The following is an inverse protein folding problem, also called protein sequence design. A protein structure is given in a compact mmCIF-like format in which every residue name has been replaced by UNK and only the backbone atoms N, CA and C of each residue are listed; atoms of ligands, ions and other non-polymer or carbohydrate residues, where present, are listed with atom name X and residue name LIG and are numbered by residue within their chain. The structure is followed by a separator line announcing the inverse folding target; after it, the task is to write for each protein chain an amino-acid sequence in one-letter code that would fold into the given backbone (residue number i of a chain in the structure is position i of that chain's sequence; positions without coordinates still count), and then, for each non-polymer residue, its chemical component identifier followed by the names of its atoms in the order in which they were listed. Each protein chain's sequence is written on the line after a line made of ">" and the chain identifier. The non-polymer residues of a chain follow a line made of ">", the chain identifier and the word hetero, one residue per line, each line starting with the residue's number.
data_IF_783710405951
#
_entry.id   IF_783710405951
#
_cell.length_a   1.000
_cell.length_b   1.000
_cell.length_c   1.000
_cell.angle_alpha   90.00
_cell.angle_beta   90.00
_cell.angle_gamma   90.00
#
_symmetry.space_group_name_H-M   'P 1'
#
loop_
_entity.id
_entity.type
_entity.pdbx_description
1 polymer ?
#
# COMPACT_ATOMS: atom_id res chain seq x y z
N UNK A 1 -55.00 2.72 -34.85
CA UNK A 1 -54.40 3.34 -33.66
C UNK A 1 -53.93 2.13 -32.69
N UNK A 2 -53.95 1.04 -33.72
CA UNK A 2 -52.47 0.09 -33.35
C UNK A 2 -51.18 0.24 -33.33
N UNK A 3 -50.83 1.31 -33.65
CA UNK A 3 -48.91 1.03 -34.07
C UNK A 3 -48.55 2.23 -32.89
N UNK A 4 -49.33 3.05 -32.63
CA UNK A 4 -49.13 4.09 -31.06
C UNK A 4 -48.45 3.24 -29.30
N UNK A 5 -49.41 2.03 -29.58
CA UNK A 5 -48.94 2.08 -28.19
C UNK A 5 -47.67 0.94 -28.43
N UNK A 6 -47.01 0.21 -29.47
CA UNK A 6 -46.10 -0.65 -29.66
C UNK A 6 -44.33 0.90 -29.26
N UNK A 7 -44.43 2.14 -29.83
CA UNK A 7 -43.68 2.92 -29.46
C UNK A 7 -43.69 3.45 -28.09
N UNK A 8 -44.62 3.34 -27.23
CA UNK A 8 -44.35 3.56 -26.03
C UNK A 8 -44.06 2.72 -24.99
N UNK A 9 -44.30 1.53 -25.46
CA UNK A 9 -43.90 0.57 -24.72
C UNK A 9 -42.16 0.02 -24.59
N UNK A 10 -41.99 0.46 -26.22
CA UNK A 10 -40.43 0.68 -26.62
C UNK A 10 -39.44 1.43 -25.95
N UNK A 11 -40.25 2.84 -25.91
CA UNK A 11 -39.72 4.10 -24.87
C UNK A 11 -39.32 3.88 -23.25
N UNK A 12 -40.35 2.97 -22.58
CA UNK A 12 -40.55 2.65 -21.57
C UNK A 12 -39.17 1.84 -20.87
N UNK A 13 -39.17 0.59 -22.00
CA UNK A 13 -37.97 -0.18 -21.68
C UNK A 13 -36.11 0.86 -21.93
N UNK A 14 -36.27 1.73 -22.27
CA UNK A 14 -35.13 2.53 -22.38
C UNK A 14 -34.66 3.04 -21.56
N UNK A 15 -35.34 3.57 -20.14
CA UNK A 15 -35.13 4.18 -19.17
C UNK A 15 -34.80 2.82 -17.91
N UNK A 16 -34.24 1.92 -17.96
CA UNK A 16 -33.75 1.36 -17.08
C UNK A 16 -32.89 1.99 -16.16
N UNK A 17 -32.98 2.34 -14.60
CA UNK A 17 -31.26 2.52 -14.36
C UNK A 17 -30.26 1.42 -14.33
N UNK A 18 -29.46 2.12 -15.06
CA UNK A 18 -28.21 0.85 -14.62
C UNK A 18 -27.80 1.17 -13.26
N UNK A 19 -28.14 0.05 -12.28
CA UNK A 19 -27.83 0.63 -10.92
C UNK A 19 -25.66 -0.83 -11.42
N UNK A 20 -25.50 0.43 -11.41
CA UNK A 20 -23.98 -0.09 -11.02
C UNK A 20 -23.93 -0.63 -9.97
N UNK A 21 -23.54 -1.83 -9.59
CA UNK A 21 -23.03 -2.20 -8.00
C UNK A 21 -22.18 -1.85 -7.58
N UNK A 22 -21.82 -1.35 -6.51
CA UNK A 22 -20.63 -1.28 -6.04
C UNK A 22 -19.95 -2.59 -5.38
N UNK A 23 -18.99 -3.10 -5.84
CA UNK A 23 -18.53 -4.61 -5.66
C UNK A 23 -18.43 -4.48 -3.59
N UNK A 24 -18.75 -5.66 -3.32
CA UNK A 24 -18.83 -5.80 -1.89
C UNK A 24 -17.22 -5.59 -1.39
N UNK A 25 -16.27 -5.82 -2.28
CA UNK A 25 -15.12 -5.98 -1.71
C UNK A 25 -14.19 -5.89 -3.06
N UNK A 26 -13.06 -4.58 -2.48
CA UNK A 26 -12.23 -3.94 -3.64
C UNK A 26 -10.50 -5.01 -3.22
N UNK A 27 -9.78 -5.11 -4.16
CA UNK A 27 -8.61 -5.21 -3.57
C UNK A 27 -7.97 -4.94 -3.95
N UNK A 28 -6.14 -3.97 -3.36
CA UNK A 28 -5.42 -3.35 -4.12
C UNK A 28 -4.09 -3.92 -3.46
N UNK A 29 -3.42 -4.20 -5.01
CA UNK A 29 -2.17 -5.01 -4.30
C UNK A 29 -1.11 -3.42 -4.63
N UNK A 30 -0.34 -3.30 -3.44
CA UNK A 30 0.71 -2.14 -2.95
C UNK A 30 2.21 -2.72 -3.50
N UNK A 31 2.43 -2.54 -4.45
CA UNK A 31 3.72 -3.17 -5.50
C UNK A 31 4.72 -1.66 -5.25
N UNK A 32 4.60 -0.78 -5.29
CA UNK A 32 5.16 0.49 -6.18
C UNK A 32 4.79 1.51 -4.70
N UNK A 33 6.20 2.49 -5.08
CA UNK A 33 6.00 3.68 -3.96
C UNK A 33 6.44 3.10 -2.66
N UNK A 34 7.22 1.87 -2.35
CA UNK A 34 8.08 1.78 -0.76
C UNK A 34 9.32 2.38 -1.28
N UNK A 35 9.32 2.61 0.11
CA UNK A 35 10.81 2.99 0.19
C UNK A 35 11.45 1.83 1.73
N UNK A 36 12.91 2.12 1.30
CA UNK A 36 13.42 0.43 1.94
C UNK A 36 14.70 0.76 2.73
N UNK A 37 15.25 0.81 4.29
CA UNK A 37 16.17 1.08 4.53
C UNK A 37 16.62 -0.27 5.57
N UNK A 38 18.60 -0.26 5.21
CA UNK A 38 18.81 -1.53 5.74
C UNK A 38 19.56 -1.25 6.82
N UNK A 39 19.01 -1.83 8.19
CA UNK A 39 19.20 -1.32 9.83
C UNK A 39 18.34 -0.79 10.68
N UNK A 40 18.84 -0.67 11.77
CA UNK A 40 18.23 -0.25 12.76
C UNK A 40 17.90 1.02 12.96
N UNK A 41 16.83 1.68 12.68
CA UNK A 41 16.56 2.98 13.38
C UNK A 41 16.73 3.64 14.80
N UNK A 42 16.42 2.31 15.63
CA UNK A 42 15.84 2.78 17.24
C UNK A 42 14.61 2.79 17.49
N UNK A 43 13.90 3.73 16.38
CA UNK A 43 12.44 3.91 16.87
C UNK A 43 12.00 4.60 15.55
N UNK A 44 10.39 4.30 15.83
CA UNK A 44 9.78 4.94 14.68
C UNK A 44 9.76 6.27 14.62
N UNK A 45 9.88 7.21 15.37
CA UNK A 45 10.31 8.19 15.03
C UNK A 45 11.36 9.16 14.30
N UNK A 46 12.53 7.65 14.23
CA UNK A 46 13.44 8.00 12.94
C UNK A 46 12.73 7.59 12.15
N UNK A 47 12.03 6.96 11.24
CA UNK A 47 11.46 6.74 10.36
C UNK A 47 10.79 7.98 9.76
N UNK A 48 10.21 8.85 10.68
CA UNK A 48 9.12 9.78 10.06
C UNK A 48 9.59 10.82 10.29
N UNK A 49 10.74 10.71 10.69
CA UNK A 49 11.13 12.65 11.36
C UNK A 49 11.68 13.26 9.77
N UNK A 50 11.25 14.38 9.19
CA UNK A 50 11.47 15.15 8.39
C UNK A 50 13.07 15.64 8.44
N UNK A 51 13.93 16.16 7.81
CA UNK A 51 15.47 16.71 7.67
C UNK A 51 15.24 18.20 8.47
N UNK A 52 15.47 18.56 9.31
CA UNK A 52 15.00 19.37 10.06
C UNK A 52 16.31 20.92 9.08
N UNK A 53 15.64 21.71 8.58
CA UNK A 53 16.46 22.69 7.82
C UNK A 53 17.58 23.19 8.67
N UNK A 54 18.94 23.33 8.05
CA UNK A 54 19.95 23.59 8.28
C UNK A 54 20.71 22.45 9.28
N UNK A 55 20.68 21.46 9.55
CA UNK A 55 20.73 20.41 10.12
C UNK A 55 22.08 19.70 9.56
N UNK A 56 23.12 19.46 10.48
CA UNK A 56 24.35 18.89 10.13
C UNK A 56 24.11 17.01 10.45
N UNK A 57 22.24 16.62 10.99
CA UNK A 57 22.67 15.75 11.52
C UNK A 57 22.05 14.51 10.35
N UNK A 58 23.09 13.23 9.86
CA UNK A 58 22.85 12.40 9.09
C UNK A 58 21.22 12.04 8.83
N UNK A 59 20.57 12.59 7.96
CA UNK A 59 19.07 11.90 7.88
C UNK A 59 19.66 10.39 6.52
N UNK A 60 18.30 9.67 7.80
CA UNK A 60 18.70 8.47 6.94
C UNK A 60 18.52 8.01 5.62
N UNK A 61 19.34 7.51 4.99
CA UNK A 61 18.98 7.25 3.16
C UNK A 61 18.14 6.06 2.99
N UNK A 62 16.74 6.13 2.16
CA UNK A 62 15.93 5.75 2.03
C UNK A 62 16.20 5.24 0.85
N UNK A 63 16.13 3.54 -0.02
CA UNK A 63 15.87 3.43 -1.26
C UNK A 63 14.48 2.86 -2.09
N UNK A 64 14.44 3.81 -2.17
CA UNK A 64 13.01 3.06 -3.76
C UNK A 64 12.85 1.81 -4.18
N UNK A 65 11.98 1.21 -3.77
CA UNK A 65 11.74 -0.53 -3.91
C UNK A 65 10.28 -0.83 -4.52
N UNK A 66 10.38 -1.55 -5.33
CA UNK A 66 8.73 -2.35 -5.93
C UNK A 66 8.86 -3.38 -4.88
N UNK A 67 7.63 -3.88 -4.05
CA UNK A 67 7.36 -5.37 -3.99
C UNK A 67 6.84 -6.46 -4.69
N UNK A 68 7.79 -7.61 -4.56
CA UNK A 68 7.98 -8.42 -3.69
C UNK A 68 9.54 -7.62 -3.51
N UNK A 69 10.45 -7.04 -2.40
CA UNK A 69 11.56 -7.09 -1.93
C UNK A 69 12.05 -7.98 -1.74
N UNK A 70 13.70 -8.39 -2.05
CA UNK A 70 14.42 -9.47 -0.85
C UNK A 70 15.45 -8.34 -0.63
N UNK A 71 15.58 -7.91 0.31
CA UNK A 71 17.04 -7.26 1.19
C UNK A 71 18.23 -7.66 1.29
N UNK A 72 18.15 -9.32 1.11
CA UNK A 72 19.45 -9.87 1.19
C UNK A 72 19.61 -10.39 0.05
N UNK A 73 19.54 -10.00 -1.25
CA UNK A 73 19.43 -10.77 -2.74
C UNK A 73 21.16 -10.65 -3.04
N UNK A 74 21.76 -9.70 -2.38
CA UNK A 74 22.85 -9.74 -2.84
C UNK A 74 23.77 -10.24 -2.03
N UNK A 75 23.74 -10.12 -0.65
CA UNK A 75 23.93 -10.88 0.35
C UNK A 75 24.18 -12.54 0.05
N UNK A 76 23.43 -13.11 -0.31
CA UNK A 76 22.92 -14.32 -0.33
C UNK A 76 23.43 -15.17 -1.38
N UNK A 77 23.92 -14.11 -2.47
CA UNK A 77 24.75 -14.86 -3.89
C UNK A 77 26.10 -14.31 -3.78
N UNK A 78 27.04 -13.29 -2.86
CA UNK A 78 27.93 -13.08 -3.07
C UNK A 78 29.04 -12.95 -2.13
N UNK A 79 29.96 -14.37 -1.95
CA UNK A 79 30.86 -14.64 -0.78
C UNK A 79 32.02 -13.97 -0.26
N UNK A 80 31.90 -12.35 -1.04
CA UNK A 80 32.53 -11.64 -0.08
C UNK A 80 32.05 -10.72 0.52
N UNK A 81 30.53 -10.59 0.58
CA UNK A 81 29.70 -9.73 1.52
C UNK A 81 29.05 -10.97 2.66
N UNK A 82 29.39 -10.22 3.61
CA UNK A 82 28.52 -10.98 4.89
C UNK A 82 26.92 -10.98 5.09
N UNK A 83 26.85 -12.12 5.11
CA UNK A 83 24.63 -12.12 5.14
C UNK A 83 25.06 -10.97 6.05
N UNK A 84 23.47 -9.86 6.05
CA UNK A 84 23.12 -9.09 6.77
C UNK A 84 22.06 -9.78 7.71
N UNK A 85 21.79 -9.57 8.82
CA UNK A 85 21.38 -10.82 9.97
C UNK A 85 20.57 -8.62 10.98
N UNK A 86 19.75 -8.63 10.40
CA UNK A 86 19.09 -7.39 11.51
C UNK A 86 17.72 -6.64 11.27
N UNK A 87 17.26 -5.37 11.61
CA UNK A 87 16.10 -4.81 10.81
C UNK A 87 16.48 -4.80 9.30
N UNK A 88 15.16 -4.79 8.71
CA UNK A 88 15.13 -3.56 7.73
C UNK A 88 13.33 -3.10 7.87
N UNK A 89 13.77 -1.43 7.65
CA UNK A 89 12.45 -0.87 7.45
C UNK A 89 11.99 -0.64 6.07
N UNK A 90 10.49 -0.57 5.88
CA UNK A 90 9.98 -0.31 4.54
C UNK A 90 8.69 0.69 5.39
N UNK A 91 8.86 1.90 4.07
CA UNK A 91 7.80 2.61 4.52
C UNK A 91 7.12 2.81 3.05
N UNK A 92 5.64 3.42 2.72
CA UNK A 92 5.08 3.74 1.97
C UNK A 92 4.12 5.05 2.25
N UNK A 93 3.41 5.57 1.55
CA UNK A 93 2.40 6.42 1.60
C UNK A 93 1.20 6.27 1.17
N UNK A 94 0.61 6.16 1.69
CA UNK A 94 -0.74 5.53 0.80
C UNK A 94 -2.17 6.40 1.14
N UNK A 95 -3.14 6.90 -0.22
CA UNK A 95 -4.22 7.55 -0.09
C UNK A 95 -4.90 6.43 0.07
N UNK A 96 -6.41 6.15 0.92
CA UNK A 96 -7.05 5.29 0.66
C UNK A 96 -8.45 6.06 0.52
N UNK A 97 -9.22 6.31 0.23
CA UNK A 97 -11.08 6.21 -0.21
C UNK A 97 -11.42 4.53 0.35
N UNK A 98 -11.82 4.79 1.52
CA UNK A 98 -13.10 3.70 1.54
C UNK A 98 -14.61 4.22 0.67
N UNK A 99 -14.80 3.57 -0.27
CA UNK A 99 -15.96 3.42 -0.63
C UNK A 99 -17.15 3.18 -0.13
N UNK A 100 -17.18 2.11 0.55
CA UNK A 100 -18.37 1.37 1.24
C UNK A 100 -18.38 1.91 2.70
N UNK A 101 -19.64 2.58 2.65
CA UNK A 101 -20.58 3.34 4.07
C UNK A 101 -19.97 2.16 4.94
N UNK A 102 -19.61 2.40 6.32
CA UNK A 102 -19.44 1.15 7.53
C UNK A 102 -18.52 0.71 6.64
N UNK A 103 -17.51 0.43 5.88
CA UNK A 103 -17.01 -0.52 5.47
C UNK A 103 -15.20 -0.60 6.33
N UNK A 104 -14.82 -1.11 6.20
CA UNK A 104 -13.13 -1.45 6.56
C UNK A 104 -12.53 -1.66 5.92
N UNK A 105 -10.99 -0.44 6.26
CA UNK A 105 -10.01 -1.20 5.18
C UNK A 105 -8.53 -2.11 6.21
N UNK A 106 -8.66 -3.04 5.45
CA UNK A 106 -7.47 -4.10 5.72
C UNK A 106 -6.44 -4.58 5.16
N UNK A 107 -4.98 -4.10 5.93
CA UNK A 107 -3.86 -4.36 5.33
C UNK A 107 -3.71 -5.84 5.50
N UNK A 108 -3.29 -6.43 4.21
CA UNK A 108 -3.01 -7.79 3.85
C UNK A 108 -1.45 -7.67 3.70
N UNK A 109 -0.40 -8.66 4.76
CA UNK A 109 0.72 -8.98 4.19
C UNK A 109 1.00 -10.38 3.72
N UNK A 110 0.86 -10.96 2.30
CA UNK A 110 1.54 -12.11 1.70
C UNK A 110 2.46 -12.67 2.12
N UNK A 111 3.83 -11.90 2.65
CA UNK A 111 4.61 -12.64 3.40
C UNK A 111 5.32 -11.32 3.81
N UNK A 112 6.41 -11.96 5.07
CA UNK A 112 6.84 -11.01 6.08
C UNK A 112 7.98 -11.61 6.73
N UNK A 113 9.10 -11.11 7.42
CA UNK A 113 10.27 -11.60 7.87
C UNK A 113 9.69 -12.47 9.29
N UNK A 114 10.51 -13.12 9.60
CA UNK A 114 9.82 -13.76 11.24
C UNK A 114 9.43 -13.06 12.41
N UNK A 115 10.33 -12.24 12.37
CA UNK A 115 9.35 -10.63 13.50
C UNK A 115 9.11 -9.60 12.64
N UNK A 116 8.30 -9.12 12.66
CA UNK A 116 7.75 -8.21 12.06
C UNK A 116 6.42 -6.86 12.90
N UNK A 117 6.77 -6.03 12.85
CA UNK A 117 5.86 -4.52 13.44
C UNK A 117 5.63 -4.33 12.29
N UNK A 118 4.10 -3.57 12.59
CA UNK A 118 3.30 -2.72 11.82
C UNK A 118 3.19 -1.27 12.27
N UNK A 119 3.40 -0.20 11.57
CA UNK A 119 3.09 1.35 12.13
C UNK A 119 2.11 1.90 11.20
N UNK A 120 0.93 2.52 11.60
CA UNK A 120 0.63 3.48 11.09
C UNK A 120 0.82 5.22 11.72
N UNK A 121 1.37 5.84 10.79
CA UNK A 121 2.12 6.63 11.30
C UNK A 121 2.69 6.72 12.39
N UNK A 122 3.04 7.16 13.81
CA UNK A 122 3.54 6.52 15.03
C UNK A 122 3.02 5.07 15.66
N UNK A 123 1.65 4.98 15.68
CA UNK A 123 1.34 3.96 16.35
C UNK A 123 1.51 2.24 15.78
N UNK A 124 2.26 1.83 16.67
CA UNK A 124 2.19 0.20 16.45
C UNK A 124 0.57 -0.70 16.56
N UNK A 125 0.18 -0.85 15.43
CA UNK A 125 -0.76 -1.74 15.25
C UNK A 125 -0.86 -3.59 15.63
#
# INVERSE_FOLDING_TARGET
>A
MKRLSSIFILFILLILPLNATIPTQQRIRLTDSWEYLKGDLGSIWEAVRPAAPGSSEAVPIWQQVTLPHCFNAEDAVDPDINYYQGAGWYRTQLSIKNPYLNGRVILEFEGAGQKTEVYVYTYKV
#
